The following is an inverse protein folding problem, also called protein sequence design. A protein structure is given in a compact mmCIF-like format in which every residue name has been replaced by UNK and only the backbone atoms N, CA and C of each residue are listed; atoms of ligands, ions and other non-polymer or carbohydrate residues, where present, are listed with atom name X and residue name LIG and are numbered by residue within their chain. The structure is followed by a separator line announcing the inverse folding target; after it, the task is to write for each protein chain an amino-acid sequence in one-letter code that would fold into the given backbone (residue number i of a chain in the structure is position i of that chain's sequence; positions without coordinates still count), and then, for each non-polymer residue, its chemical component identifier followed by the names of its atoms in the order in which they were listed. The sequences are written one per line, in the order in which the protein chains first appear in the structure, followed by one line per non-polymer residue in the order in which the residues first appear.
data_IF_478982728159
#
_entry.id   IF_478982728159
#
_cell.length_a   1.000
_cell.length_b   1.000
_cell.length_c   1.000
_cell.angle_alpha   90.00
_cell.angle_beta   90.00
_cell.angle_gamma   90.00
#
_symmetry.space_group_name_H-M   'P 1'
#
loop_
_entity.id
_entity.type
_entity.pdbx_description
1 polymer ?
#
# COMPACT_ATOMS: atom_id res chain seq x y z
N UNK A 1 -12.81 -53.25 23.04
CA UNK A 1 -12.01 -53.15 22.04
C UNK A 1 -12.15 -52.78 20.53
N UNK A 2 -11.78 -51.64 20.46
CA UNK A 2 -10.99 -51.18 19.10
C UNK A 2 -11.33 -49.82 19.07
N UNK A 3 -9.56 -49.57 18.62
CA UNK A 3 -8.75 -48.25 18.53
C UNK A 3 -9.46 -47.36 17.56
N UNK A 4 -9.54 -45.74 17.73
CA UNK A 4 -9.89 -45.10 17.09
C UNK A 4 -8.69 -44.07 16.92
N UNK A 5 -7.45 -43.98 16.16
CA UNK A 5 -6.74 -43.72 15.50
C UNK A 5 -6.55 -41.68 15.40
N UNK A 6 -5.88 -41.28 16.70
CA UNK A 6 -5.82 -39.93 16.09
C UNK A 6 -5.34 -39.27 14.65
N UNK A 7 -6.38 -38.51 13.56
CA UNK A 7 -5.73 -37.65 12.64
C UNK A 7 -5.53 -36.37 13.32
N UNK A 8 -4.03 -35.94 13.68
CA UNK A 8 -4.07 -34.07 13.91
C UNK A 8 -3.79 -33.92 12.54
N UNK A 9 -4.64 -32.82 12.40
CA UNK A 9 -5.14 -31.58 11.32
C UNK A 9 -4.29 -30.51 11.32
N UNK A 10 -3.26 -30.14 11.63
CA UNK A 10 -2.42 -29.11 10.99
C UNK A 10 -2.89 -28.30 10.11
N UNK A 11 -3.51 -27.42 9.72
CA UNK A 11 -3.90 -26.38 8.70
C UNK A 11 -4.08 -24.57 9.17
N UNK A 12 -2.75 -24.00 8.75
CA UNK A 12 -2.69 -22.95 8.97
C UNK A 12 -3.77 -22.23 7.93
N UNK A 13 -5.09 -21.35 7.48
CA UNK A 13 -5.49 -21.18 7.17
C UNK A 13 -5.70 -19.56 7.74
N UNK A 14 -4.99 -18.54 7.26
CA UNK A 14 -5.46 -17.29 7.61
C UNK A 14 -6.48 -16.92 6.21
N UNK A 15 -7.18 -15.81 6.76
CA UNK A 15 -8.13 -14.85 5.95
C UNK A 15 -9.42 -14.92 5.50
N UNK A 16 -10.16 -14.17 6.45
CA UNK A 16 -11.51 -13.59 6.04
C UNK A 16 -12.89 -13.81 5.64
N UNK A 17 -13.58 -14.52 6.60
CA UNK A 17 -14.95 -14.92 6.45
C UNK A 17 -15.94 -14.12 7.83
N UNK A 18 -17.01 -13.31 7.58
CA UNK A 18 -17.10 -12.89 8.60
C UNK A 18 -18.30 -13.51 9.63
N UNK A 19 -18.42 -13.03 10.91
CA UNK A 19 -19.14 -13.93 11.85
C UNK A 19 -20.37 -15.19 12.00
N UNK A 20 -20.72 -14.42 10.61
CA UNK A 20 -22.47 -15.15 10.75
C UNK A 20 -22.58 -16.83 10.24
N UNK A 21 -21.33 -17.51 9.72
CA UNK A 21 -21.20 -19.01 9.54
C UNK A 21 -21.45 -19.76 10.79
N UNK A 22 -20.96 -19.15 12.05
CA UNK A 22 -20.72 -19.98 13.64
C UNK A 22 -22.23 -19.93 14.03
N UNK A 23 -23.09 -19.21 13.53
CA UNK A 23 -24.44 -19.10 14.58
C UNK A 23 -25.90 -20.64 13.47
N UNK A 24 -25.43 -20.49 12.12
CA UNK A 24 -25.83 -22.02 11.41
C UNK A 24 -25.31 -23.14 11.19
N UNK A 25 -23.75 -23.71 11.82
CA UNK A 25 -23.63 -24.67 12.23
C UNK A 25 -23.89 -25.01 13.52
N UNK A 26 -24.38 -23.94 14.42
CA UNK A 26 -25.01 -24.87 15.97
C UNK A 26 -26.14 -24.57 15.04
N UNK A 27 -27.06 -24.31 15.17
CA UNK A 27 -28.56 -24.65 15.04
C UNK A 27 -28.46 -26.02 14.12
N UNK A 28 -27.79 -26.68 13.21
CA UNK A 28 -27.73 -27.86 12.28
C UNK A 28 -27.63 -28.90 13.55
N UNK A 29 -26.88 -29.13 14.24
CA UNK A 29 -26.01 -29.72 14.96
C UNK A 29 -27.47 -30.02 16.40
N UNK A 30 -28.18 -29.28 17.18
CA UNK A 30 -29.19 -29.29 17.83
C UNK A 30 -30.38 -29.52 17.71
N UNK A 31 -30.46 -29.53 16.03
CA UNK A 31 -31.66 -30.49 15.34
C UNK A 31 -31.33 -31.58 15.23
N UNK A 32 -30.64 -32.42 15.53
CA UNK A 32 -30.32 -33.69 14.72
C UNK A 32 -30.05 -34.74 15.94
N UNK A 33 -30.48 -34.11 17.68
CA UNK A 33 -30.15 -34.85 18.94
C UNK A 33 -31.60 -35.86 19.20
N UNK A 34 -32.97 -35.03 19.21
CA UNK A 34 -34.44 -35.90 18.85
C UNK A 34 -34.96 -36.26 18.04
N UNK A 35 -35.35 -37.12 17.95
CA UNK A 35 -36.92 -37.61 17.78
C UNK A 35 -37.00 -38.82 16.95
N UNK A 36 -36.81 -39.98 17.52
CA UNK A 36 -37.53 -41.33 16.83
C UNK A 36 -38.53 -41.06 15.95
N UNK A 37 -39.21 -40.78 14.83
CA UNK A 37 -40.04 -40.94 13.85
C UNK A 37 -40.02 -40.95 12.89
N UNK A 38 -40.84 -42.10 12.25
CA UNK A 38 -40.39 -42.84 11.14
C UNK A 38 -39.75 -41.81 9.64
N UNK A 39 -39.57 -42.71 9.31
CA UNK A 39 -38.55 -42.46 7.53
C UNK A 39 -39.37 -41.50 6.95
N UNK A 40 -40.76 -41.28 6.26
CA UNK A 40 -41.48 -40.32 5.95
C UNK A 40 -41.43 -39.01 6.26
N UNK A 41 -40.76 -38.57 7.88
CA UNK A 41 -41.06 -37.16 8.97
C UNK A 41 -39.32 -36.41 8.10
N UNK A 42 -38.34 -37.36 8.50
CA UNK A 42 -37.35 -36.89 7.77
C UNK A 42 -36.72 -36.03 6.64
N UNK A 43 -37.38 -37.26 5.65
CA UNK A 43 -37.13 -36.90 4.13
C UNK A 43 -38.02 -35.61 3.84
N UNK A 44 -39.31 -35.00 4.63
CA UNK A 44 -39.79 -33.64 4.24
C UNK A 44 -39.13 -32.76 5.17
N UNK A 45 -38.43 -33.02 6.53
CA UNK A 45 -37.59 -31.99 7.26
C UNK A 45 -36.39 -31.54 6.17
N UNK A 46 -35.85 -32.77 5.73
CA UNK A 46 -34.58 -32.46 4.94
C UNK A 46 -34.77 -31.49 3.58
N UNK A 47 -35.89 -32.06 3.06
CA UNK A 47 -36.26 -31.30 1.72
C UNK A 47 -36.62 -30.03 2.45
N UNK A 48 -37.83 -29.24 3.17
CA UNK A 48 -37.55 -28.11 3.51
C UNK A 48 -36.46 -27.19 4.41
N UNK A 49 -35.29 -28.15 4.92
CA UNK A 49 -34.06 -27.87 5.12
C UNK A 49 -33.47 -27.38 3.96
N UNK A 50 -32.88 -28.38 2.77
CA UNK A 50 -32.51 -27.94 1.77
C UNK A 50 -32.67 -26.77 0.75
N UNK A 51 -34.49 -26.92 0.87
CA UNK A 51 -35.02 -25.70 0.37
C UNK A 51 -34.73 -24.07 0.71
N UNK A 52 -34.97 -23.99 2.07
CA UNK A 52 -34.27 -22.89 2.66
C UNK A 52 -32.94 -22.36 2.79
N UNK A 53 -31.93 -23.81 2.85
CA UNK A 53 -31.04 -23.64 2.52
C UNK A 53 -30.69 -23.22 1.24
N UNK A 54 -31.13 -23.28 0.27
CA UNK A 54 -31.05 -22.68 -1.40
C UNK A 54 -31.76 -21.10 -1.06
N UNK A 55 -32.78 -21.05 -0.49
CA UNK A 55 -33.60 -19.83 -0.51
C UNK A 55 -32.62 -18.57 -0.10
N UNK A 56 -31.57 -18.94 1.00
CA UNK A 56 -31.03 -18.14 1.60
C UNK A 56 -29.78 -18.15 0.89
N UNK A 57 -29.38 -18.89 0.48
CA UNK A 57 -27.62 -18.93 -0.39
C UNK A 57 -28.26 -18.19 -1.58
N UNK A 58 -29.29 -18.14 -2.49
CA UNK A 58 -30.09 -17.36 -3.50
C UNK A 58 -29.85 -15.89 -2.87
N UNK A 59 -30.51 -15.65 -1.89
CA UNK A 59 -30.79 -14.15 -1.44
C UNK A 59 -29.41 -13.93 -0.79
N UNK A 60 -28.24 -13.95 -0.51
CA UNK A 60 -26.86 -13.59 -0.60
C UNK A 60 -26.22 -13.74 -2.20
N UNK A 61 -26.60 -14.78 -2.68
CA UNK A 61 -26.09 -14.64 -4.15
C UNK A 61 -26.94 -13.27 -4.43
N UNK A 62 -28.04 -12.95 -4.68
CA UNK A 62 -28.69 -11.36 -5.24
C UNK A 62 -28.26 -10.66 -4.28
N UNK A 63 -27.85 -10.70 -2.95
CA UNK A 63 -27.60 -9.44 -2.64
C UNK A 63 -26.16 -8.92 -2.74
N UNK A 64 -25.24 -10.10 -2.83
CA UNK A 64 -23.56 -10.20 -3.20
C UNK A 64 -23.47 -9.45 -4.90
N UNK A 65 -24.91 -9.74 -5.50
CA UNK A 65 -24.72 -8.82 -6.90
C UNK A 65 -25.52 -7.46 -7.35
N UNK A 66 -25.88 -7.19 -6.31
CA UNK A 66 -26.56 -6.00 -6.03
C UNK A 66 -26.02 -4.98 -5.15
N UNK A 67 -24.87 -5.32 -4.63
CA UNK A 67 -23.91 -4.37 -3.90
C UNK A 67 -22.31 -4.00 -4.60
N UNK A 68 -22.15 -4.99 -5.76
CA UNK A 68 -21.83 -4.95 -6.87
C UNK A 68 -21.60 -3.86 -8.10
N UNK A 69 -21.75 -3.11 -7.99
CA UNK A 69 -22.09 -2.20 -8.98
C UNK A 69 -20.28 -2.17 -9.78
N UNK A 70 -19.92 -2.17 -10.99
CA UNK A 70 -19.36 -1.91 -11.48
C UNK A 70 -18.74 -0.24 -11.10
N UNK A 71 -17.76 0.22 -10.00
CA UNK A 71 -17.32 1.30 -10.02
C UNK A 71 -16.53 1.76 -11.37
N UNK A 72 -16.79 2.52 -11.90
CA UNK A 72 -16.78 3.40 -13.29
C UNK A 72 -15.94 4.07 -12.56
N UNK A 73 -14.82 4.05 -12.84
CA UNK A 73 -13.31 4.83 -12.48
C UNK A 73 -13.36 5.72 -13.61
N UNK A 74 -14.57 7.12 -13.67
CA UNK A 74 -14.49 8.05 -14.07
C UNK A 74 -13.84 9.38 -13.61
N UNK A 75 -12.47 9.68 -13.91
CA UNK A 75 -11.77 10.60 -13.67
C UNK A 75 -12.89 11.71 -13.91
N UNK A 76 -13.69 12.48 -13.53
CA UNK A 76 -14.43 13.55 -13.50
C UNK A 76 -13.01 14.88 -13.25
N UNK A 77 -12.56 15.48 -14.02
CA UNK A 77 -11.99 16.83 -13.76
C UNK A 77 -13.30 17.59 -13.29
N UNK A 78 -13.64 18.24 -12.55
CA UNK A 78 -14.07 19.36 -11.76
C UNK A 78 -13.90 20.57 -12.63
N UNK A 79 -14.21 21.18 -13.63
CA UNK A 79 -14.25 22.69 -14.03
C UNK A 79 -14.16 24.01 -13.31
N UNK A 80 -13.28 24.53 -13.34
CA UNK A 80 -12.69 26.08 -12.76
C UNK A 80 -13.86 26.95 -11.80
N UNK A 81 -12.90 27.19 -11.02
CA UNK A 81 -13.27 28.87 -10.58
C UNK A 81 -11.82 29.23 -9.92
N UNK A 82 -11.68 30.79 -9.82
CA UNK A 82 -10.36 31.21 -9.88
C UNK A 82 -9.72 31.19 -9.00
N UNK A 83 -8.41 31.13 -8.65
CA UNK A 83 -7.34 30.63 -7.86
C UNK A 83 -6.70 32.04 -7.57
N UNK A 84 -7.21 32.89 -6.29
CA UNK A 84 -6.34 33.83 -5.39
C UNK A 84 -5.27 33.46 -4.74
N UNK A 85 -3.93 34.02 -5.42
CA UNK A 85 -2.20 33.68 -4.77
C UNK A 85 -2.00 32.10 -4.32
N UNK A 86 -1.63 31.43 -5.39
CA UNK A 86 -0.43 30.59 -5.28
C UNK A 86 0.34 30.71 -4.93
N UNK A 87 1.36 30.54 -4.03
CA UNK A 87 2.47 30.90 -3.96
C UNK A 87 3.55 30.01 -5.13
N UNK A 88 4.16 30.66 -6.20
CA UNK A 88 5.07 29.73 -7.69
C UNK A 88 6.34 29.19 -6.50
N UNK A 89 6.27 27.89 -6.43
CA UNK A 89 7.03 27.05 -5.58
C UNK A 89 8.37 27.04 -6.92
N UNK A 90 9.58 28.20 -6.72
CA UNK A 90 10.08 28.10 -7.72
C UNK A 90 11.42 27.28 -7.25
N UNK A 91 11.75 25.94 -7.96
CA UNK A 91 13.25 25.28 -7.59
C UNK A 91 13.93 25.82 -7.96
N UNK A 92 14.83 26.46 -6.30
CA UNK A 92 15.76 26.86 -6.40
C UNK A 92 16.96 25.76 -6.32
N UNK A 93 17.78 25.41 -7.24
CA UNK A 93 18.53 24.23 -6.56
C UNK A 93 19.44 25.18 -5.77
N UNK A 94 19.51 24.65 -4.66
CA UNK A 94 21.10 24.86 -3.71
C UNK A 94 22.38 24.56 -4.63
N UNK A 95 23.13 25.24 -4.63
CA UNK A 95 24.04 24.92 -5.38
C UNK A 95 24.86 23.57 -4.44
N UNK A 96 24.77 22.28 -5.09
CA UNK A 96 25.46 21.79 -4.64
C UNK A 96 26.65 21.81 -4.22
N UNK A 97 26.94 21.17 -2.68
CA UNK A 97 28.38 21.94 -1.77
C UNK A 97 29.28 20.70 -2.85
N UNK A 98 30.15 20.86 -3.54
CA UNK A 98 30.86 20.44 -4.38
C UNK A 98 32.44 20.03 -2.59
N UNK A 99 32.03 19.66 -2.14
CA UNK A 99 32.57 18.67 -1.44
C UNK A 99 32.84 17.19 -2.09
N UNK A 100 33.87 17.08 -2.27
CA UNK A 100 34.34 15.76 -2.69
C UNK A 100 34.02 14.89 -1.57
N UNK A 101 33.25 13.50 -1.23
CA UNK A 101 32.97 12.54 -0.59
C UNK A 101 34.62 12.37 -0.76
N UNK A 102 35.32 12.12 1.06
CA UNK A 102 36.00 11.63 1.67
C UNK A 102 36.44 10.68 0.79
N UNK A 103 37.67 10.08 0.06
CA UNK A 103 37.21 8.45 -0.70
C UNK A 103 37.44 7.74 0.28
N UNK A 104 36.01 6.64 0.56
CA UNK A 104 35.80 5.84 0.65
C UNK A 104 36.25 4.89 0.00
N UNK A 105 37.34 3.64 0.12
CA UNK A 105 37.66 2.65 -0.59
C UNK A 105 35.93 2.15 -1.38
N UNK A 106 36.42 2.28 -2.70
CA UNK A 106 35.00 2.28 -3.51
C UNK A 106 35.20 0.83 -3.48
N UNK A 107 34.18 0.01 -2.92
CA UNK A 107 33.73 -1.33 -3.53
C UNK A 107 33.41 -1.11 -4.82
N UNK A 108 33.54 -2.00 -5.00
CA UNK A 108 33.04 -2.75 -7.24
C UNK A 108 31.81 -2.58 -6.77
N UNK A 109 31.25 -1.70 -7.85
CA UNK A 109 29.51 -1.94 -7.76
C UNK A 109 28.77 -3.05 -7.81
N UNK A 110 28.39 -3.48 -7.23
CA UNK A 110 27.01 -4.61 -7.36
C UNK A 110 26.71 -4.79 -9.11
N UNK A 111 27.08 -6.01 -9.55
CA UNK A 111 26.72 -6.55 -10.85
C UNK A 111 25.35 -6.39 -10.90
N UNK A 112 24.85 -5.63 -11.72
CA UNK A 112 23.40 -5.61 -11.92
C UNK A 112 23.07 -6.47 -12.85
N UNK A 113 22.41 -7.97 -12.58
CA UNK A 113 21.82 -8.94 -13.54
C UNK A 113 20.82 -8.46 -14.47
N UNK A 114 21.15 -8.69 -15.84
CA UNK A 114 20.12 -9.02 -16.96
C UNK A 114 18.76 -9.08 -16.67
N UNK A 115 18.52 -10.13 -15.77
CA UNK A 115 17.23 -11.07 -15.45
C UNK A 115 17.19 -11.11 -13.87
N UNK A 116 15.75 -11.30 -13.45
CA UNK A 116 15.02 -11.17 -12.06
C UNK A 116 14.47 -12.37 -12.17
N UNK A 117 14.63 -13.23 -11.22
CA UNK A 117 12.90 -14.18 -10.94
C UNK A 117 12.28 -13.68 -9.78
N UNK A 118 10.55 -13.48 -11.04
CA UNK A 118 9.77 -12.85 -10.11
C UNK A 118 9.25 -14.07 -9.95
N UNK A 119 7.88 -13.94 -8.80
CA UNK A 119 6.74 -14.47 -7.62
C UNK A 119 5.89 -13.85 -8.21
N UNK A 120 5.07 -14.74 -8.89
CA UNK A 120 3.57 -14.24 -9.68
C UNK A 120 2.73 -15.11 -8.88
N UNK A 121 1.89 -14.76 -8.02
CA UNK A 121 0.91 -15.81 -7.37
C UNK A 121 1.98 -16.99 -6.40
N UNK A 122 1.28 -18.07 -7.48
CA UNK A 122 2.14 -19.56 -7.09
C UNK A 122 2.82 -19.91 -7.80
N UNK A 123 3.47 -19.14 -9.28
CA UNK A 123 4.46 -18.86 -10.56
C UNK A 123 5.22 -18.28 -9.95
N UNK A 124 6.37 -18.88 -10.38
CA UNK A 124 8.08 -18.54 -10.24
C UNK A 124 8.70 -18.24 -11.68
N UNK A 125 8.16 -16.96 -12.11
CA UNK A 125 9.82 -16.92 -13.43
C UNK A 125 10.80 -15.99 -13.56
N UNK A 126 11.96 -16.41 -14.65
CA UNK A 126 12.92 -15.34 -14.62
C UNK A 126 12.40 -14.58 -16.09
N UNK A 127 12.55 -13.59 -15.48
CA UNK A 127 12.02 -12.19 -16.34
C UNK A 127 13.18 -11.29 -16.95
N UNK A 128 13.03 -10.89 -18.37
CA UNK A 128 14.49 -9.67 -18.43
C UNK A 128 14.02 -8.39 -17.33
N UNK A 129 14.62 -8.03 -16.78
CA UNK A 129 14.97 -6.99 -15.81
C UNK A 129 14.18 -5.86 -16.06
N UNK A 130 14.55 -5.01 -17.73
CA UNK A 130 13.32 -4.05 -18.63
C UNK A 130 12.12 -4.51 -18.52
N UNK A 131 12.18 -5.87 -19.08
CA UNK A 131 10.46 -6.58 -19.23
C UNK A 131 9.69 -6.32 -17.91
N UNK A 132 10.66 -6.32 -16.67
CA UNK A 132 9.78 -6.35 -15.66
C UNK A 132 9.61 -5.30 -14.56
N UNK A 133 10.33 -4.00 -14.93
CA UNK A 133 10.77 -3.18 -14.65
C UNK A 133 9.63 -2.12 -15.48
N UNK A 134 9.16 -2.20 -16.63
CA UNK A 134 8.10 -2.03 -17.85
C UNK A 134 7.02 -2.38 -16.99
N UNK A 135 6.11 -3.46 -16.45
CA UNK A 135 5.40 -3.74 -15.58
C UNK A 135 5.31 -3.13 -14.28
N UNK A 136 6.13 -3.31 -13.75
CA UNK A 136 6.35 -2.57 -12.57
C UNK A 136 6.13 -0.54 -12.47
N UNK A 137 6.50 -0.09 -13.58
CA UNK A 137 6.46 1.24 -13.36
C UNK A 137 4.99 1.49 -13.88
N UNK A 138 4.34 1.06 -14.75
CA UNK A 138 2.81 0.63 -15.36
C UNK A 138 2.29 0.68 -13.82
N UNK A 139 2.43 0.10 -13.15
CA UNK A 139 1.50 -0.62 -11.94
C UNK A 139 1.57 0.47 -11.13
N UNK A 140 2.62 0.70 -10.64
CA UNK A 140 3.40 1.98 -9.76
C UNK A 140 2.44 3.27 -10.11
N UNK A 141 3.09 4.12 -11.69
CA UNK A 141 2.63 5.43 -11.91
C UNK A 141 1.63 5.70 -13.01
N UNK A 142 0.91 6.43 -12.72
CA UNK A 142 0.10 7.21 -14.06
C UNK A 142 1.35 7.43 -15.07
N UNK A 143 1.16 6.84 -16.16
CA UNK A 143 1.40 7.09 -17.88
C UNK A 143 1.63 8.40 -18.31
N UNK A 144 0.53 9.26 -17.18
CA UNK A 144 0.77 10.71 -18.08
C UNK A 144 1.46 11.68 -17.22
N UNK A 145 2.28 11.00 -15.83
CA UNK A 145 3.32 11.65 -15.17
C UNK A 145 4.81 11.91 -15.70
N UNK A 146 5.05 13.38 -15.69
CA UNK A 146 6.67 13.63 -16.34
C UNK A 146 7.39 12.50 -17.24
N UNK A 147 8.30 12.66 -17.92
CA UNK A 147 9.30 11.84 -18.76
C UNK A 147 10.58 11.34 -17.46
N UNK A 148 10.57 12.68 -16.49
CA UNK A 148 11.44 13.18 -15.37
C UNK A 148 11.07 11.91 -14.33
N UNK A 149 9.89 12.03 -13.90
CA UNK A 149 9.47 11.31 -13.35
C UNK A 149 9.53 9.53 -13.43
N UNK A 150 9.03 9.17 -14.42
CA UNK A 150 8.81 7.53 -14.95
C UNK A 150 10.30 7.45 -14.82
N UNK A 151 11.52 7.82 -15.22
CA UNK A 151 12.51 7.34 -15.44
C UNK A 151 13.13 7.78 -14.22
N UNK A 152 12.98 8.52 -12.81
CA UNK A 152 13.46 8.42 -11.35
C UNK A 152 12.67 7.00 -10.92
N UNK A 153 11.09 7.11 -10.93
CA UNK A 153 10.52 5.76 -10.73
C UNK A 153 11.50 4.09 -11.38
N UNK A 154 12.02 4.30 -12.51
CA UNK A 154 12.25 3.48 -12.90
C UNK A 154 13.78 2.97 -12.40
N UNK A 155 14.57 3.67 -12.26
CA UNK A 155 16.14 3.59 -11.50
C UNK A 155 15.42 3.15 -9.98
N UNK A 156 14.45 3.86 -9.13
CA UNK A 156 14.26 3.21 -7.57
C UNK A 156 14.09 2.03 -7.79
N UNK A 157 12.48 1.66 -8.74
CA UNK A 157 12.49 0.29 -8.87
C UNK A 157 13.08 -0.83 -9.04
N UNK A 158 14.27 -0.84 -10.19
CA UNK A 158 15.71 -1.35 -10.13
C UNK A 158 16.83 -1.78 -8.79
N UNK A 159 16.72 -0.31 -8.43
CA UNK A 159 18.01 -0.63 -7.04
C UNK A 159 16.71 -1.31 -6.17
N UNK A 160 15.66 -1.52 -5.85
CA UNK A 160 14.87 -2.31 -4.83
C UNK A 160 14.83 -3.52 -5.26
N UNK A 161 14.30 -4.01 -6.49
CA UNK A 161 15.21 -4.97 -7.38
C UNK A 161 16.55 -5.71 -6.88
N UNK A 162 17.45 -5.16 -7.32
CA UNK A 162 18.57 -5.42 -7.05
C UNK A 162 18.52 -5.56 -5.58
N UNK A 163 18.19 -4.74 -4.77
CA UNK A 163 18.40 -4.89 -3.08
C UNK A 163 18.11 -6.02 -2.22
N UNK A 164 16.57 -6.92 -3.23
CA UNK A 164 16.14 -7.94 -2.86
C UNK A 164 16.99 -8.96 -2.96
N UNK A 165 17.69 -8.86 -3.86
CA UNK A 165 18.07 -9.71 -5.23
C UNK A 165 19.79 -10.22 -3.83
N UNK A 166 20.18 -8.40 -3.50
CA UNK A 166 21.79 -9.09 -3.03
C UNK A 166 21.01 -9.27 -0.88
N UNK A 167 20.44 -9.19 -0.94
CA UNK A 167 20.02 -9.36 0.55
C UNK A 167 18.74 -10.75 0.64
N UNK A 168 18.63 -11.54 -0.23
CA UNK A 168 17.97 -12.81 -0.30
C UNK A 168 16.43 -12.37 0.72
N UNK A 169 16.08 -11.17 0.80
CA UNK A 169 14.72 -10.71 1.06
C UNK A 169 13.66 -11.13 1.28
N UNK A 170 13.76 -11.93 0.26
CA UNK A 170 12.01 -12.49 -0.81
C UNK A 170 12.20 -13.76 -0.37
N UNK A 171 12.97 -14.85 -0.90
CA UNK A 171 13.08 -15.95 -0.71
C UNK A 171 13.99 -16.62 -1.41
N UNK A 172 14.61 -18.20 -1.53
CA UNK A 172 15.15 -18.89 -1.91
C UNK A 172 14.92 -19.26 -3.25
N UNK A 173 13.66 -19.29 -4.08
CA UNK A 173 13.28 -19.76 -5.40
C UNK A 173 12.98 -18.20 -6.05
N UNK A 174 12.48 -16.90 -5.63
CA UNK A 174 12.57 -15.71 -6.09
C UNK A 174 13.06 -14.36 -5.21
N UNK A 175 13.77 -13.61 -6.32
CA UNK A 175 13.91 -12.02 -5.61
C UNK A 175 13.62 -10.67 -5.51
N UNK A 176 11.74 -11.08 -6.20
CA UNK A 176 11.06 -10.32 -5.99
C UNK A 176 9.59 -11.02 -6.32
N UNK A 177 8.37 -10.43 -5.97
CA UNK A 177 7.26 -10.82 -5.85
C UNK A 177 6.30 -9.23 -6.71
N UNK A 178 5.17 -9.55 -7.38
CA UNK A 178 3.91 -8.82 -7.77
C UNK A 178 3.40 -8.38 -6.61
N UNK A 179 3.24 -8.50 -5.23
CA UNK A 179 2.53 -8.07 -4.55
C UNK A 179 2.94 -7.10 -3.77
N UNK A 180 2.70 -5.78 -3.51
CA UNK A 180 2.55 -4.20 -3.31
C UNK A 180 3.02 -4.39 -2.17
N UNK A 181 2.24 -5.38 -0.98
CA UNK A 181 2.38 -5.10 0.18
C UNK A 181 3.76 -6.17 0.67
N UNK A 182 4.25 -6.58 -0.53
CA UNK A 182 5.62 -7.26 0.11
C UNK A 182 6.68 -6.47 -0.54
N UNK A 183 6.66 -6.40 -1.74
CA UNK A 183 7.60 -5.72 -2.89
C UNK A 183 7.13 -5.00 -3.83
N UNK A 184 6.74 -4.63 -5.16
CA UNK A 184 6.12 -3.57 -5.59
C UNK A 184 5.21 -4.01 -6.62
N UNK A 185 4.43 -3.14 -7.12
CA UNK A 185 3.18 -3.59 -7.79
C UNK A 185 3.84 -3.95 -9.29
N UNK A 186 3.14 -4.40 -9.95
CA UNK A 186 3.21 -5.13 -11.43
C UNK A 186 1.89 -5.73 -12.13
N UNK A 187 2.36 -5.52 -13.22
CA UNK A 187 1.25 -5.26 -14.23
C UNK A 187 1.86 -5.87 -15.49
N UNK A 188 0.83 -7.13 -16.04
CA UNK A 188 1.16 -7.71 -17.30
C UNK A 188 0.89 -6.83 -18.36
N UNK A 189 1.29 -7.27 -19.50
CA UNK A 189 0.97 -6.22 -20.59
C UNK A 189 -0.81 -6.72 -21.12
N UNK A 190 -1.18 -7.86 -20.70
CA UNK A 190 -2.26 -8.00 -21.00
C UNK A 190 -3.69 -7.51 -19.99
N UNK A 191 -2.99 -6.90 -18.87
CA UNK A 191 -3.58 -6.13 -18.01
C UNK A 191 -3.71 -4.59 -18.58
N UNK A 192 -2.61 -4.26 -18.45
CA UNK A 192 -2.38 -2.78 -19.15
C UNK A 192 -3.30 -2.81 -20.27
N UNK A 193 -2.95 -3.99 -21.26
CA UNK A 193 -4.01 -3.92 -22.24
C UNK A 193 -5.43 -3.82 -22.44
N UNK A 194 -5.97 -4.17 -21.01
CA UNK A 194 -7.01 -4.28 -20.79
C UNK A 194 -7.91 -2.83 -19.84
N UNK A 195 -6.91 -2.28 -19.67
CA UNK A 195 -7.08 -1.46 -18.39
C UNK A 195 -7.07 0.03 -19.27
N UNK A 196 -6.34 0.26 -20.19
CA UNK A 196 -5.68 1.09 -21.14
C UNK A 196 -6.07 1.70 -22.56
N UNK A 197 -6.86 0.14 -22.64
CA UNK A 197 -7.66 0.04 -24.12
C UNK A 197 -6.95 1.05 -25.48
N UNK A 198 -7.32 2.25 -25.57
CA UNK A 198 -7.35 2.38 -26.88
C UNK A 198 -6.05 3.22 -26.61
N UNK A 199 -5.47 3.70 -25.37
CA UNK A 199 -3.97 4.48 -25.34
C UNK A 199 -3.13 3.54 -24.34
N UNK A 200 -3.23 2.20 -24.66
CA UNK A 200 -2.39 1.39 -24.67
C UNK A 200 -1.43 1.48 -25.46
N UNK A 201 -1.32 1.82 -26.86
CA UNK A 201 0.17 1.43 -27.12
C UNK A 201 1.03 3.36 -26.87
N UNK A 202 0.46 4.41 -26.79
CA UNK A 202 1.29 5.34 -26.55
C UNK A 202 1.61 5.40 -24.85
N UNK A 203 0.84 4.70 -23.96
CA UNK A 203 0.72 4.73 -22.57
C UNK A 203 2.15 3.70 -22.47
N UNK A 204 2.17 2.80 -23.18
CA UNK A 204 3.34 2.09 -22.87
C UNK A 204 4.46 1.96 -23.80
N UNK A 205 4.70 3.16 -25.34
CA UNK A 205 6.01 3.53 -25.60
C UNK A 205 6.31 4.49 -24.37
N UNK A 206 5.59 5.65 -24.03
CA UNK A 206 6.32 6.05 -22.65
C UNK A 206 6.81 5.62 -21.85
N UNK A 207 6.19 4.46 -20.84
CA UNK A 207 6.90 4.07 -20.16
C UNK A 207 8.22 3.52 -20.37
N UNK A 208 8.07 2.54 -22.04
CA UNK A 208 9.73 1.98 -22.67
C UNK A 208 10.41 2.65 -22.47
N UNK A 209 10.27 3.89 -23.21
CA UNK A 209 11.51 4.62 -23.34
C UNK A 209 11.91 5.39 -22.29
N UNK A 210 11.33 5.84 -20.98
CA UNK A 210 11.66 5.73 -19.80
C UNK A 210 12.70 4.86 -19.27
N UNK A 211 12.01 3.20 -19.08
CA UNK A 211 12.72 2.28 -18.86
C UNK A 211 14.32 2.17 -19.77
N UNK A 212 14.71 2.13 -20.48
CA UNK A 212 15.49 2.10 -21.39
C UNK A 212 16.29 3.46 -21.54
N UNK A 213 15.69 4.62 -20.91
CA UNK A 213 16.88 5.61 -20.99
C UNK A 213 17.53 5.88 -19.47
N UNK A 214 17.52 4.61 -19.16
CA UNK A 214 17.80 4.52 -17.51
C UNK A 214 18.46 3.08 -17.63
N UNK A 215 18.43 2.46 -18.53
CA UNK A 215 18.89 1.22 -18.68
C UNK A 215 20.53 0.49 -18.02
N UNK A 216 20.22 -0.32 -16.68
CA UNK A 216 21.69 -0.55 -15.83
C UNK A 216 21.74 0.54 -15.16
N UNK A 217 20.88 1.84 -14.79
CA UNK A 217 21.48 2.50 -13.93
C UNK A 217 20.30 2.49 -12.27
N UNK A 218 21.40 2.15 -11.44
CA UNK A 218 20.34 2.00 -10.27
C UNK A 218 21.05 3.03 -9.02
N UNK A 219 20.56 2.83 -7.95
CA UNK A 219 21.11 3.41 -6.81
C UNK A 219 21.89 3.03 -5.26
N UNK A 220 22.85 3.28 -5.47
CA UNK A 220 23.97 2.65 -4.64
C UNK A 220 24.50 3.09 -3.07
N UNK A 221 24.52 2.53 -2.47
CA UNK A 221 25.09 3.14 -1.28
C UNK A 221 25.96 2.33 -0.45
N UNK A 222 27.06 3.12 -0.23
CA UNK A 222 28.69 2.39 0.58
C UNK A 222 28.91 0.76 -0.58
N UNK A 223 28.98 1.13 -1.30
CA UNK A 223 28.82 -0.28 -2.93
C UNK A 223 28.04 -1.12 -2.59
N UNK A 224 26.55 -0.85 -2.23
CA UNK A 224 25.83 -1.86 -2.69
C UNK A 224 24.29 -1.55 -3.01
N UNK A 225 23.58 -1.94 -3.09
CA UNK A 225 22.02 -1.06 -4.01
C UNK A 225 21.35 -1.29 -3.17
N UNK A 226 20.65 0.26 -2.68
CA UNK A 226 19.57 0.55 -1.75
C UNK A 226 18.42 0.07 -1.91
N UNK A 227 17.70 0.14 -0.75
CA UNK A 227 16.15 -0.13 -0.20
C UNK A 227 15.57 1.26 -1.20
N UNK A 228 15.13 1.28 -2.21
CA UNK A 228 14.80 2.43 -2.61
C UNK A 228 13.14 2.72 -2.20
N UNK A 229 13.00 2.72 -1.18
CA UNK A 229 11.12 2.63 -1.22
C UNK A 229 10.86 4.13 -1.50
N UNK A 230 9.63 3.46 -2.24
CA UNK A 230 8.55 4.80 -2.79
C UNK A 230 7.36 4.64 -2.16
N UNK A 231 6.48 5.99 -2.76
CA UNK A 231 4.98 6.14 -2.34
C UNK A 231 4.13 6.89 -2.90
N UNK A 232 2.90 6.95 -2.89
CA UNK A 232 2.21 7.92 -3.67
C UNK A 232 2.33 9.33 -3.98
N UNK A 233 1.68 9.49 -2.22
CA UNK A 233 1.86 11.28 -1.81
C UNK A 233 2.42 11.31 -0.86
N UNK A 234 3.14 12.30 0.03
CA UNK A 234 3.72 12.78 1.10
C UNK A 234 2.22 14.04 1.52
N UNK A 235 2.85 14.24 2.72
CA UNK A 235 1.93 15.42 3.35
C UNK A 235 2.92 16.43 3.40
N UNK A 236 3.81 17.39 2.52
CA UNK A 236 4.62 18.32 2.76
C UNK A 236 5.78 17.92 3.16
N UNK A 237 6.38 16.49 3.49
CA UNK A 237 7.49 15.89 3.55
C UNK A 237 7.15 14.36 3.91
N UNK A 238 8.50 13.73 3.59
CA UNK A 238 8.41 11.99 3.51
C UNK A 238 8.83 11.62 4.96
N UNK A 239 8.98 10.67 5.50
CA UNK A 239 9.21 9.95 6.47
C UNK A 239 10.20 9.41 6.96
N UNK A 240 10.72 9.49 8.03
CA UNK A 240 11.97 8.72 8.32
C UNK A 240 11.78 7.43 8.07
N UNK A 241 13.18 6.37 7.85
CA UNK A 241 13.26 5.02 7.99
C UNK A 241 12.40 4.15 9.03
N UNK A 242 13.12 5.56 9.76
CA UNK A 242 13.71 5.34 11.56
C UNK A 242 12.70 4.88 12.31
N UNK A 243 11.53 5.98 11.57
CA UNK A 243 9.95 5.42 12.59
C UNK A 243 9.48 4.84 12.15
N UNK A 244 9.42 3.93 10.81
CA UNK A 244 8.76 2.81 10.74
C UNK A 244 9.39 1.85 10.37
N UNK A 245 10.24 1.54 10.06
CA UNK A 245 11.61 0.67 9.74
C UNK A 245 12.68 0.57 10.49
N UNK A 246 14.12 -0.09 9.86
CA UNK A 246 15.07 0.30 10.40
C UNK A 246 15.53 0.97 9.43
N UNK A 247 16.23 2.40 10.57
CA UNK A 247 16.58 3.14 10.02
C UNK A 247 18.22 2.99 9.01
N UNK A 248 18.10 4.15 7.64
CA UNK A 248 18.81 4.23 6.64
C UNK A 248 19.11 5.48 6.15
N UNK A 249 20.80 5.83 6.08
CA UNK A 249 21.20 7.08 5.97
C UNK A 249 20.58 7.69 4.90
N UNK A 250 20.26 7.30 4.03
CA UNK A 250 19.80 7.45 2.78
C UNK A 250 18.27 7.74 2.80
N UNK A 251 17.46 7.09 3.54
CA UNK A 251 15.89 6.89 3.83
C UNK A 251 15.25 8.06 4.93
N UNK A 252 15.79 9.21 4.78
CA UNK A 252 15.62 10.65 5.69
C UNK A 252 14.12 11.89 5.46
N UNK A 253 13.62 11.65 5.94
CA UNK A 253 12.55 13.33 5.81
C UNK A 253 13.28 14.02 4.85
N UNK A 254 12.57 14.12 4.04
CA UNK A 254 12.66 15.27 2.81
C UNK A 254 11.56 16.09 2.62
N UNK A 255 11.72 17.41 2.09
CA UNK A 255 10.54 18.15 1.97
C UNK A 255 9.66 17.28 0.34
N UNK A 256 8.66 17.66 0.20
CA UNK A 256 8.42 16.70 -0.86
C UNK A 256 6.94 18.06 -1.38
N UNK A 257 7.09 18.77 -2.55
CA UNK A 257 6.68 19.61 -3.09
C UNK A 257 4.97 19.63 -3.32
N UNK A 258 4.04 18.27 -3.49
CA UNK A 258 2.79 17.94 -4.02
C UNK A 258 2.21 18.73 -2.88
N UNK A 259 1.07 18.97 -3.84
CA UNK A 259 -0.28 19.46 -2.82
C UNK A 259 -1.64 19.14 -3.51
N UNK A 260 -2.57 19.93 -2.71
CA UNK A 260 -3.88 19.43 -3.40
C UNK A 260 -4.40 19.61 -5.14
N UNK A 261 -3.62 20.25 -5.73
CA UNK A 261 -3.34 20.91 -6.75
C UNK A 261 -3.08 19.60 -7.77
N UNK A 262 -2.34 19.00 -7.47
CA UNK A 262 -1.16 18.17 -8.41
C UNK A 262 -1.69 16.30 -7.51
N UNK A 263 -2.13 16.08 -6.41
CA UNK A 263 -2.68 15.21 -5.88
C UNK A 263 -4.38 14.74 -5.89
N UNK A 264 -4.60 13.82 -6.84
CA UNK A 264 -6.10 13.13 -6.70
C UNK A 264 -6.53 12.98 -4.93
N UNK A 265 -7.60 13.40 -4.40
CA UNK A 265 -8.02 13.19 -3.38
C UNK A 265 -6.86 12.80 -2.32
N UNK A 266 -6.17 14.13 -2.35
CA UNK A 266 -5.01 14.61 -1.42
C UNK A 266 -5.32 14.57 0.09
N UNK A 267 -6.33 15.22 0.45
CA UNK A 267 -7.23 14.92 1.64
C UNK A 267 -7.89 13.89 1.55
N UNK A 268 -8.45 13.40 2.47
CA UNK A 268 -9.51 12.50 2.41
C UNK A 268 -9.43 11.99 3.88
N UNK A 269 -11.20 11.39 4.17
CA UNK A 269 -11.50 11.30 5.47
C UNK A 269 -12.02 10.07 5.58
N UNK A 270 -12.14 9.70 7.11
CA UNK A 270 -12.49 8.28 7.57
C UNK A 270 -13.68 8.69 8.78
N UNK A 271 -15.26 8.76 8.50
CA UNK A 271 -15.98 8.96 9.79
C UNK A 271 -16.60 7.79 10.60
N UNK A 272 -16.10 7.29 11.56
CA UNK A 272 -16.68 6.37 12.46
C UNK A 272 -17.86 6.55 13.53
N UNK A 273 -19.20 5.74 13.25
CA UNK A 273 -19.96 6.06 14.68
C UNK A 273 -19.22 6.13 15.52
N UNK A 274 -19.23 6.58 17.07
CA UNK A 274 -19.15 5.68 18.47
C UNK A 274 -18.97 4.37 18.49
N UNK A 275 -19.78 3.61 18.24
CA UNK A 275 -20.01 2.45 18.27
C UNK A 275 -18.81 1.54 17.54
N UNK A 276 -18.43 1.96 16.80
CA UNK A 276 -17.75 1.11 15.45
C UNK A 276 -15.71 1.93 15.84
N UNK A 277 -15.69 2.64 16.00
CA UNK A 277 -15.02 3.63 16.23
C UNK A 277 -14.24 2.63 17.79
N UNK A 278 -14.94 2.45 18.75
CA UNK A 278 -14.70 1.88 19.90
C UNK A 278 -14.46 0.07 19.62
N UNK A 279 -15.98 -0.31 18.73
CA UNK A 279 -15.92 -1.89 18.29
C UNK A 279 -14.02 -1.93 17.58
N UNK A 280 -13.80 -0.65 16.89
CA UNK A 280 -12.38 -1.46 15.91
C UNK A 280 -11.37 -1.09 17.05
N UNK A 281 -11.47 -0.42 18.12
CA UNK A 281 -10.52 -0.31 19.08
C UNK A 281 -10.31 -1.21 19.66
N UNK A 282 -11.00 -1.99 20.51
CA UNK A 282 -11.27 -3.29 21.27
C UNK A 282 -10.95 -4.12 20.67
N UNK A 283 -11.49 -4.46 19.36
CA UNK A 283 -10.29 -5.63 18.45
C UNK A 283 -9.19 -6.07 18.21
N UNK A 284 -8.52 -4.42 18.94
CA UNK A 284 -6.79 -4.77 18.60
C UNK A 284 -6.19 -4.22 20.04
N UNK A 285 -6.82 -3.78 20.92
CA UNK A 285 -6.76 -3.49 22.47
C UNK A 285 -8.03 -3.94 23.01
N UNK A 286 -8.22 -5.21 23.56
CA UNK A 286 -9.44 -5.72 24.45
C UNK A 286 -9.39 -4.92 25.71
N UNK A 287 -8.48 -4.44 26.15
CA UNK A 287 -8.21 -3.88 27.70
C UNK A 287 -8.51 -2.27 27.36
N UNK A 288 -9.07 -1.71 26.33
CA UNK A 288 -8.94 -0.52 26.30
C UNK A 288 -10.30 0.05 26.52
N UNK A 289 -10.47 1.40 27.65
CA UNK A 289 -11.54 1.73 28.22
C UNK A 289 -12.56 2.88 27.72
N UNK A 290 -13.75 2.28 27.40
CA UNK A 290 -14.48 3.37 26.67
C UNK A 290 -16.36 3.31 27.25
N UNK A 291 -15.69 3.57 28.77
CA UNK A 291 -17.05 3.81 29.45
C UNK A 291 -17.71 4.90 29.98
N UNK A 292 -16.50 6.23 29.80
CA UNK A 292 -16.40 7.47 29.69
C UNK A 292 -17.68 8.43 28.72
N UNK A 293 -17.36 9.25 28.61
CA UNK A 293 -18.08 10.24 27.48
C UNK A 293 -17.19 10.07 26.28
N UNK A 294 -17.71 9.85 25.10
CA UNK A 294 -16.82 10.01 23.83
C UNK A 294 -15.98 11.06 23.46
N UNK A 295 -16.42 12.54 24.10
CA UNK A 295 -15.31 13.46 23.47
C UNK A 295 -13.87 13.33 24.82
N UNK A 296 -13.79 12.73 25.63
CA UNK A 296 -12.88 11.58 26.25
C UNK A 296 -11.96 10.39 25.43
N UNK A 297 -12.68 9.69 24.98
CA UNK A 297 -11.97 8.41 24.18
C UNK A 297 -10.69 8.73 23.55
N UNK A 298 -10.34 10.06 23.14
CA UNK A 298 -9.09 10.34 22.35
C UNK A 298 -8.43 11.20 23.25
N UNK A 299 -7.12 10.15 23.84
CA UNK A 299 -6.10 10.93 24.87
C UNK A 299 -5.04 11.75 24.05
N UNK A 300 -3.68 11.53 24.59
CA UNK A 300 -2.89 12.40 23.65
C UNK A 300 -2.82 11.72 22.47
N UNK A 301 -2.41 12.47 21.12
CA UNK A 301 -2.11 12.34 20.02
C UNK A 301 -0.20 13.03 20.11
N UNK A 302 0.70 12.37 19.40
CA UNK A 302 2.09 12.76 19.82
C UNK A 302 2.82 12.59 18.17
N UNK A 303 3.04 13.40 17.63
CA UNK A 303 3.88 13.40 16.00
C UNK A 303 5.53 13.35 16.17
N UNK A 304 5.90 12.48 15.09
CA UNK A 304 6.93 12.90 14.54
C UNK A 304 8.09 13.96 13.89
N UNK A 305 8.74 14.09 13.56
CA UNK A 305 9.75 14.98 12.86
C UNK A 305 9.01 15.46 11.46
N UNK A 306 8.59 14.45 11.21
CA UNK A 306 7.67 14.50 9.50
C UNK A 306 6.35 15.07 9.59
N UNK A 307 5.90 15.52 11.03
CA UNK A 307 4.64 16.05 11.43
C UNK A 307 2.99 14.70 11.26
N UNK A 308 3.83 13.09 11.11
CA UNK A 308 3.21 12.00 11.07
C UNK A 308 2.29 11.97 12.17
N UNK A 309 1.72 11.38 12.81
CA UNK A 309 1.22 10.85 14.14
C UNK A 309 2.04 9.33 14.17
N UNK A 310 3.01 10.07 15.08
CA UNK A 310 4.00 8.36 16.10
C UNK A 310 3.06 7.85 16.46
N UNK A 311 1.63 8.03 17.92
CA UNK A 311 1.43 7.57 18.33
C UNK A 311 -0.24 7.95 18.90
N UNK A 312 -1.03 7.84 19.42
CA UNK A 312 -2.46 8.07 19.83
C UNK A 312 -2.78 6.85 21.20
N UNK A 313 -3.57 7.62 21.96
CA UNK A 313 -3.79 7.02 22.88
C UNK A 313 -5.60 7.22 22.59
N UNK A 314 -6.19 5.91 22.66
CA UNK A 314 -7.60 5.74 22.87
C UNK A 314 -7.78 4.82 23.89
N UNK A 315 -8.75 5.38 24.56
CA UNK A 315 -9.50 4.75 25.49
C UNK A 315 -8.22 3.87 26.55
N UNK A 316 -7.30 4.87 26.55
CA UNK A 316 -6.02 4.57 27.67
C UNK A 316 -4.94 4.14 27.23
N UNK A 317 -5.41 3.01 25.91
CA UNK A 317 -4.70 2.66 25.10
C UNK A 317 -3.54 3.18 23.96
N UNK A 318 -2.47 2.62 24.40
CA UNK A 318 -1.47 3.47 23.10
C UNK A 318 -0.93 2.17 22.01
N UNK A 319 -1.75 3.10 20.47
CA UNK A 319 -1.12 2.88 19.65
C UNK A 319 -0.47 3.65 18.22
N UNK A 320 0.65 2.93 17.73
CA UNK A 320 1.14 3.66 17.00
C UNK A 320 0.51 4.09 15.50
N UNK A 321 0.77 5.01 15.37
CA UNK A 321 0.49 5.73 13.94
C UNK A 321 0.51 4.34 13.08
N UNK A 322 1.39 3.66 12.56
CA UNK A 322 0.91 2.59 11.41
C UNK A 322 0.40 1.63 12.42
N UNK A 323 -0.09 1.69 13.29
CA UNK A 323 -1.02 0.75 13.90
C UNK A 323 -2.35 1.11 13.56
N UNK A 324 -2.75 2.28 14.48
CA UNK A 324 -4.10 2.95 13.40
C UNK A 324 -4.41 3.13 12.03
N UNK A 325 -3.55 3.16 11.06
CA UNK A 325 -3.36 3.36 9.79
C UNK A 325 -3.72 2.03 9.60
N UNK A 326 -3.17 0.91 9.90
CA UNK A 326 -3.92 -0.32 9.55
C UNK A 326 -5.35 -0.69 9.86
N UNK A 327 -5.30 -0.31 11.37
CA UNK A 327 -6.49 -0.74 12.06
C UNK A 327 -7.76 0.05 11.47
N UNK A 328 -7.63 1.28 10.81
CA UNK A 328 -8.79 2.31 10.50
C UNK A 328 -8.85 2.17 9.14
N UNK A 329 -7.73 1.64 8.38
CA UNK A 329 -7.76 1.81 7.06
C UNK A 329 -7.48 3.05 6.25
N UNK A 330 -6.53 3.81 6.82
CA UNK A 330 -6.55 5.26 6.86
C UNK A 330 -5.26 5.11 5.61
N UNK A 331 -5.56 6.16 4.71
CA UNK A 331 -4.23 5.72 3.59
C UNK A 331 -3.09 6.57 3.80
N UNK A 332 -2.81 7.30 4.86
CA UNK A 332 -1.35 7.71 5.31
C UNK A 332 -1.41 7.41 7.24
N UNK A 333 -0.09 8.14 7.72
CA UNK A 333 -0.16 8.17 8.93
C UNK A 333 0.21 9.52 8.99
N UNK A 334 0.11 10.97 8.19
CA UNK A 334 -0.06 12.08 8.16
C UNK A 334 -1.89 11.87 8.22
N UNK A 335 -1.96 12.52 9.58
CA UNK A 335 -3.99 12.46 9.76
C UNK A 335 -4.41 13.24 10.95
N UNK A 336 -5.44 13.40 11.05
CA UNK A 336 -6.09 14.29 12.51
C UNK A 336 -7.24 13.33 12.77
N UNK A 337 -7.56 13.76 14.13
CA UNK A 337 -8.57 12.92 14.57
C UNK A 337 -9.49 13.44 15.57
N UNK A 338 -10.60 13.74 15.66
CA UNK A 338 -11.50 14.60 16.47
C UNK A 338 -12.77 13.91 16.89
N UNK A 339 -13.52 13.71 17.88
CA UNK A 339 -14.59 13.86 17.79
C UNK A 339 -15.56 14.85 17.98
N UNK A 340 -16.59 14.54 16.88
CA UNK A 340 -17.29 15.69 16.16
C UNK A 340 -18.81 15.99 16.91
N UNK A 341 -18.71 15.39 18.44
CA UNK A 341 -19.89 15.48 19.26
C UNK A 341 -20.51 14.11 18.70
N UNK A 342 -20.81 13.41 17.64
CA UNK A 342 -21.35 12.56 17.43
C UNK A 342 -21.07 11.33 16.66
N UNK A 343 -19.63 11.66 16.12
CA UNK A 343 -18.84 10.82 15.28
C UNK A 343 -17.52 11.00 15.53
N UNK A 344 -16.32 9.99 15.24
CA UNK A 344 -15.08 10.11 15.12
C UNK A 344 -14.56 10.07 13.47
N UNK A 345 -13.85 11.81 13.45
CA UNK A 345 -13.63 12.08 12.38
C UNK A 345 -12.15 11.92 12.23
N UNK A 346 -11.65 11.04 11.17
CA UNK A 346 -9.97 10.74 10.13
C UNK A 346 -9.99 11.85 9.21
N UNK A 347 -9.18 12.87 9.49
CA UNK A 347 -8.87 13.91 8.20
C UNK A 347 -7.45 13.17 7.74
N UNK A 348 -7.05 12.84 6.70
CA UNK A 348 -5.57 12.08 6.14
C UNK A 348 -5.03 12.88 4.91
N UNK A 349 -3.75 13.28 4.81
CA UNK A 349 -3.38 13.52 3.91
C UNK A 349 -2.13 12.98 3.31
N UNK A 350 -1.97 12.73 2.29
CA UNK A 350 -1.27 12.00 1.24
C UNK A 350 -2.15 10.50 1.09
N UNK A 351 -1.11 9.48 0.77
CA UNK A 351 -0.94 8.22 0.35
C UNK A 351 0.23 7.56 0.74
N UNK A 352 0.41 6.54 1.17
CA UNK A 352 1.33 5.70 1.05
C UNK A 352 2.03 5.25 3.26
N UNK A 353 3.61 4.91 2.73
CA UNK A 353 3.90 5.37 4.05
C UNK A 353 4.56 6.17 4.20
N UNK A 354 4.86 7.06 3.28
CA UNK A 354 5.72 7.90 3.45
C UNK A 354 7.17 8.33 3.36
N UNK A 355 7.53 6.98 3.26
CA UNK A 355 9.29 6.99 3.20
C UNK A 355 9.79 7.20 1.75
N UNK A 356 11.03 7.79 1.53
CA UNK A 356 11.70 7.68 0.19
C UNK A 356 10.84 8.36 -0.49
N UNK A 357 10.39 8.16 -1.96
CA UNK A 357 10.76 8.81 -3.14
C UNK A 357 8.97 9.26 -2.88
N UNK A 358 8.26 9.96 -2.93
CA UNK A 358 6.88 10.41 -3.41
C UNK A 358 6.85 10.55 -5.03
N UNK A 359 6.05 9.49 -5.52
CA UNK A 359 5.87 9.51 -6.75
C UNK A 359 5.11 11.16 -7.71
N UNK A 360 4.41 11.14 -6.60
CA UNK A 360 3.21 12.38 -7.08
C UNK A 360 4.44 14.30 -6.83
N UNK A 361 5.12 13.89 -5.62
CA UNK A 361 6.01 14.81 -5.58
C UNK A 361 7.49 14.85 -6.84
N UNK A 362 7.85 13.91 -7.09
CA UNK A 362 9.26 13.19 -8.05
C UNK A 362 8.02 14.11 -9.37
N UNK A 363 7.45 14.19 -9.63
CA UNK A 363 6.37 14.61 -11.25
C UNK A 363 6.39 15.91 -10.59
N UNK A 364 5.79 16.60 -9.41
CA UNK A 364 6.02 17.59 -9.44
C UNK A 364 7.17 18.88 -9.72
N UNK A 365 8.19 18.15 -9.15
CA UNK A 365 9.50 18.33 -9.32
C UNK A 365 10.37 18.30 -11.05
N UNK A 366 9.78 17.26 -11.64
CA UNK A 366 9.85 17.12 -13.24
C UNK A 366 9.35 18.45 -14.05
N UNK A 367 8.04 18.31 -13.78
CA UNK A 367 7.05 19.67 -14.05
C UNK A 367 8.13 21.22 -13.52
N UNK A 368 8.73 21.33 -12.79
CA UNK A 368 9.33 21.92 -12.40
C UNK A 368 10.91 22.84 -13.59
N UNK A 369 11.34 21.75 -13.98
CA UNK A 369 12.65 21.20 -14.46
C UNK A 369 13.78 20.18 -14.17
N UNK A 370 13.44 20.00 -12.81
CA UNK A 370 14.39 19.04 -12.72
C UNK A 370 14.31 17.59 -13.18
N UNK A 371 15.49 16.84 -13.96
CA UNK A 371 15.93 15.87 -14.03
C UNK A 371 15.33 14.45 -13.15
N UNK A 372 15.81 13.45 -13.76
CA UNK A 372 15.80 11.96 -12.41
C UNK A 372 16.73 12.46 -11.82
N UNK A 373 17.67 12.59 -12.27
CA UNK A 373 18.97 12.39 -11.27
C UNK A 373 18.99 13.52 -10.27
N UNK A 374 18.33 14.87 -10.35
CA UNK A 374 18.37 15.47 -9.39
C UNK A 374 16.75 15.25 -7.87
N UNK A 375 15.74 14.50 -8.90
CA UNK A 375 14.92 14.02 -8.47
C UNK A 375 15.19 12.73 -7.61
N UNK A 376 15.81 11.80 -7.48
CA UNK A 376 16.76 10.70 -7.34
C UNK A 376 17.90 11.43 -6.26
N UNK A 377 18.58 12.17 -6.37
CA UNK A 377 19.53 12.81 -5.20
C UNK A 377 18.74 13.27 -4.40
N UNK A 378 17.37 14.04 -4.38
CA UNK A 378 16.58 14.58 -3.27
C UNK A 378 16.08 13.44 -2.37
N UNK A 379 15.60 12.34 -3.21
CA UNK A 379 14.64 11.70 -2.06
C UNK A 379 15.25 10.45 -1.61
N UNK A 380 16.76 10.41 -1.90
CA UNK A 380 17.44 9.62 -1.61
C UNK A 380 19.21 10.17 -1.32
N UNK A 381 18.68 11.08 -0.54
CA UNK A 381 20.31 12.11 -0.32
C UNK A 381 21.34 10.50 0.24
N UNK A 382 22.99 11.15 -0.17
CA UNK A 382 23.97 10.62 -0.01
C UNK A 382 23.97 9.16 -0.65
N UNK A 383 23.49 9.14 -1.85
CA UNK A 383 23.15 7.53 -2.46
C UNK A 383 24.11 8.06 -3.86
N UNK A 384 24.69 7.55 -4.68
CA UNK A 384 25.23 7.38 -6.00
C UNK A 384 24.72 6.30 -6.77
N UNK A 385 24.09 7.33 -7.77
CA UNK A 385 23.77 6.81 -9.38
C UNK A 385 24.56 5.94 -10.32
N UNK A 386 24.99 4.62 -10.30
CA UNK A 386 25.77 4.01 -10.92
C UNK A 386 25.11 2.83 -12.21
N UNK A 387 26.25 2.29 -12.90
CA UNK A 387 25.72 1.79 -14.24
C UNK A 387 26.27 0.58 -14.10
#
# INVERSE_FOLDING_TARGET
MSRFNNIRLSGQAAGLCPPAEKSVYYIFFSIFSQDETGEYGVKRVLLAAYAAFLLTFAMTFIQCRTTAAPEKNEYMHPANEPADSAGVWTFTPEPISTQEPAAASAKAPYPAPETVTVKNGDEVQEMDMQSYLVGVVAAEMPASFEPEALKAQSVAARSYALYCAATGRHSDTAQVCTDFACCQAWSSEDTLRRNWGGSYDEKLEKIKSAVEATAGEYLCYDGAPVFAAFHSSSAGATEDCGAIWSARPYLISVDSPETTEEVPNYISSVELSALDFRDTVLYARPDADFTGDESEWIGEITHDESGRVASAVLGGEKLSGTELRSLFSLRSTAFTLEYTGSSFLFTVTGFGHGVGMSQYGANVMAKSGADYREILAHYYPGTQLVK
#
